data_IF_832756675640
#
_entry.id   IF_832756675640
#
_cell.length_a   1.000
_cell.length_b   1.000
_cell.length_c   1.000
_cell.angle_alpha   90.00
_cell.angle_beta   90.00
_cell.angle_gamma   90.00
#
_symmetry.space_group_name_H-M   'P 1'
#
loop_
_entity.id
_entity.type
_entity.pdbx_description
1 polymer ?
#
# COMPACT_ATOMS: atom_id res chain seq x y z
N UNK A 1 3.40 -22.06 -58.65
CA UNK A 1 2.74 -21.51 -57.01
C UNK A 1 3.86 -22.21 -56.22
N UNK A 2 3.97 -21.35 -55.33
CA UNK A 2 4.48 -22.32 -53.75
C UNK A 2 4.32 -21.11 -52.85
N UNK A 3 2.94 -22.01 -51.99
CA UNK A 3 2.43 -21.31 -50.92
C UNK A 3 3.20 -22.13 -49.50
N UNK A 4 4.01 -21.05 -48.64
CA UNK A 4 4.69 -21.38 -48.07
C UNK A 4 3.47 -21.45 -46.75
N UNK A 5 3.46 -22.30 -46.33
CA UNK A 5 2.80 -22.55 -44.68
C UNK A 5 3.55 -22.45 -43.89
N UNK A 6 3.55 -21.26 -42.52
CA UNK A 6 4.50 -21.11 -41.57
C UNK A 6 3.15 -21.37 -40.73
N UNK A 7 3.41 -22.26 -40.15
CA UNK A 7 2.59 -22.11 -38.35
C UNK A 7 3.95 -21.72 -37.39
N UNK A 8 3.36 -20.77 -36.63
CA UNK A 8 3.91 -20.29 -35.54
C UNK A 8 3.27 -21.14 -34.62
N UNK A 9 3.87 -21.98 -33.39
CA UNK A 9 3.56 -22.64 -32.37
C UNK A 9 3.92 -21.65 -31.37
N UNK A 10 3.47 -20.55 -30.60
CA UNK A 10 3.98 -19.89 -29.62
C UNK A 10 4.39 -21.03 -28.30
N UNK A 11 5.28 -20.94 -28.38
CA UNK A 11 5.79 -21.65 -26.53
C UNK A 11 6.07 -20.83 -25.93
N UNK A 12 4.95 -20.44 -24.59
CA UNK A 12 5.20 -19.82 -24.02
C UNK A 12 6.02 -20.20 -22.74
N UNK A 13 7.37 -20.54 -22.83
CA UNK A 13 7.87 -20.80 -21.92
C UNK A 13 8.18 -19.58 -20.60
N UNK A 14 7.79 -19.66 -19.51
CA UNK A 14 7.64 -19.13 -18.55
C UNK A 14 9.35 -19.11 -17.54
N UNK A 15 9.96 -18.05 -17.91
CA UNK A 15 11.72 -17.84 -17.02
C UNK A 15 11.27 -17.26 -16.29
N UNK A 16 11.19 -18.34 -14.68
CA UNK A 16 11.11 -17.60 -13.52
C UNK A 16 12.75 -17.25 -13.56
N UNK A 17 12.96 -15.65 -12.95
CA UNK A 17 14.18 -15.11 -12.42
C UNK A 17 13.66 -14.67 -11.37
N UNK A 18 14.60 -15.32 -10.48
CA UNK A 18 14.41 -14.76 -8.79
C UNK A 18 15.48 -14.02 -8.67
N UNK A 19 15.12 -12.40 -8.25
CA UNK A 19 16.02 -11.38 -7.44
C UNK A 19 16.27 -11.63 -6.16
N UNK A 20 17.26 -12.06 -6.21
CA UNK A 20 17.11 -12.18 -3.90
C UNK A 20 18.16 -10.69 -4.21
N UNK A 21 18.03 -10.05 -2.53
CA UNK A 21 18.43 -8.63 -2.64
C UNK A 21 19.73 -8.46 -2.15
N UNK A 22 20.16 -7.79 -2.86
CA UNK A 22 21.80 -7.59 -1.65
C UNK A 22 21.64 -5.88 -1.18
N UNK A 23 21.84 -6.49 -0.12
CA UNK A 23 22.10 -5.15 1.10
C UNK A 23 23.20 -3.90 1.54
N UNK A 24 22.65 -3.08 1.36
CA UNK A 24 23.44 -1.87 1.51
C UNK A 24 23.74 -1.29 2.69
N UNK A 25 24.78 -1.45 3.82
CA UNK A 25 25.01 -0.42 5.56
C UNK A 25 25.42 0.78 4.69
N UNK A 26 24.69 1.45 5.38
CA UNK A 26 25.59 3.28 5.61
C UNK A 26 25.63 3.52 6.75
N UNK A 27 26.70 3.61 7.33
CA UNK A 27 27.41 4.43 8.70
C UNK A 27 27.41 5.78 8.49
N UNK A 28 26.68 6.60 9.29
CA UNK A 28 27.02 7.99 9.24
C UNK A 28 26.73 8.31 11.13
N UNK A 29 27.85 9.14 11.22
CA UNK A 29 28.31 9.26 12.80
C UNK A 29 27.88 10.91 13.26
N UNK A 30 27.72 11.04 14.66
CA UNK A 30 27.67 12.08 15.40
C UNK A 30 26.90 12.64 15.74
N UNK A 31 26.58 12.96 17.13
CA UNK A 31 25.28 13.86 17.35
C UNK A 31 26.19 15.61 18.35
N UNK A 32 25.30 16.20 18.87
CA UNK A 32 25.27 15.66 20.42
C UNK A 32 23.48 16.78 21.14
N UNK A 33 23.53 16.18 21.63
CA UNK A 33 22.49 16.78 23.04
C UNK A 33 22.68 16.01 24.55
N UNK A 34 23.28 16.93 25.10
CA UNK A 34 23.09 16.41 26.63
C UNK A 34 21.96 16.68 27.79
N UNK A 35 21.40 16.01 28.03
CA UNK A 35 21.25 16.15 29.32
C UNK A 35 20.51 15.41 30.13
N UNK A 36 21.01 14.43 30.95
CA UNK A 36 20.57 13.40 32.01
C UNK A 36 19.68 14.56 33.46
N UNK A 37 19.01 13.86 34.67
CA UNK A 37 19.70 13.27 35.47
C UNK A 37 19.07 11.74 35.32
N UNK A 38 19.79 10.60 36.00
CA UNK A 38 19.76 10.08 37.30
C UNK A 38 18.47 9.57 37.77
N UNK A 39 17.83 8.34 38.21
CA UNK A 39 17.96 7.67 39.45
C UNK A 39 18.25 6.40 39.38
N UNK A 40 18.57 5.52 40.33
CA UNK A 40 19.13 4.24 40.99
C UNK A 40 18.50 3.15 41.12
N UNK A 41 18.75 1.93 41.18
CA UNK A 41 18.04 0.62 42.02
C UNK A 41 17.31 -0.30 41.09
N UNK A 42 17.47 -1.38 41.47
CA UNK A 42 17.69 -2.38 41.84
C UNK A 42 17.15 -3.85 41.44
N UNK A 43 18.09 -4.47 41.03
CA UNK A 43 17.75 -6.21 40.97
C UNK A 43 17.30 -6.39 42.39
N UNK A 44 16.11 -7.00 42.33
CA UNK A 44 15.74 -8.55 43.31
C UNK A 44 14.98 -9.15 42.84
N UNK A 45 14.91 -10.94 42.40
CA UNK A 45 14.44 -11.64 42.45
C UNK A 45 13.65 -12.61 43.93
N UNK A 46 12.32 -12.73 43.53
CA UNK A 46 11.85 -13.52 44.59
C UNK A 46 10.04 -14.27 43.69
N UNK A 47 9.79 -15.09 43.70
CA UNK A 47 8.99 -16.35 43.74
C UNK A 47 7.38 -15.79 43.28
N UNK A 48 7.02 -17.48 43.02
CA UNK A 48 5.83 -17.58 42.27
C UNK A 48 4.45 -16.85 43.30
N UNK A 49 3.13 -16.84 42.76
CA UNK A 49 2.51 -16.98 42.85
C UNK A 49 1.10 -17.32 41.64
N UNK A 50 0.38 -18.42 41.67
CA UNK A 50 -0.63 -18.38 40.65
C UNK A 50 -1.75 -17.61 40.30
N UNK A 51 -2.17 -16.25 39.75
CA UNK A 51 -3.34 -15.98 40.15
C UNK A 51 -3.88 -15.45 38.42
N UNK A 52 -4.29 -15.82 38.04
CA UNK A 52 -5.20 -15.32 36.31
C UNK A 52 -5.68 -13.96 36.29
N UNK A 53 -4.96 -12.77 36.01
CA UNK A 53 -5.07 -11.61 36.43
C UNK A 53 -4.71 -11.13 35.05
N UNK A 54 -6.14 -10.72 34.56
CA UNK A 54 -6.56 -9.79 33.29
C UNK A 54 -5.55 -8.98 32.67
N UNK A 55 -4.56 -9.10 31.93
CA UNK A 55 -3.93 -7.96 31.37
C UNK A 55 -4.70 -6.78 31.21
N UNK A 56 -4.00 -5.38 32.38
CA UNK A 56 -4.35 -4.35 31.88
C UNK A 56 -4.20 -3.91 30.51
N UNK A 57 -5.30 -3.60 30.16
CA UNK A 57 -5.46 -3.19 29.00
C UNK A 57 -5.18 -1.57 28.85
N UNK A 58 -3.86 -2.02 28.27
CA UNK A 58 -3.25 -0.67 28.26
C UNK A 58 -3.88 -0.08 27.42
N UNK A 59 -4.26 1.75 27.99
CA UNK A 59 -5.50 2.44 27.09
C UNK A 59 -5.10 2.73 25.50
N UNK A 60 -6.09 1.80 24.76
CA UNK A 60 -5.96 1.88 23.50
C UNK A 60 -6.29 3.08 23.02
N UNK A 61 -4.62 3.77 22.56
CA UNK A 61 -4.78 4.89 22.02
C UNK A 61 -6.36 4.92 21.23
N UNK A 62 -7.46 6.48 21.42
CA UNK A 62 -7.91 6.59 20.69
C UNK A 62 -8.27 7.01 19.44
N UNK A 63 -8.53 6.48 18.49
CA UNK A 63 -8.80 6.74 16.95
C UNK A 63 -9.77 7.73 16.46
N UNK A 64 -8.77 8.83 15.90
CA UNK A 64 -9.10 9.68 15.45
C UNK A 64 -10.08 9.95 14.35
N UNK A 65 -11.59 10.05 13.89
CA UNK A 65 -12.59 9.89 12.79
C UNK A 65 -13.51 11.10 12.62
N UNK A 66 -14.30 11.27 12.03
CA UNK A 66 -15.44 11.64 11.65
C UNK A 66 -16.96 10.56 11.60
N UNK A 67 -18.25 11.09 12.07
CA UNK A 67 -19.33 10.32 12.36
C UNK A 67 -19.66 10.95 10.84
N UNK A 68 -20.40 9.88 10.04
CA UNK A 68 -20.90 9.82 8.82
C UNK A 68 -22.53 11.39 9.44
N UNK A 69 -22.07 11.82 8.45
CA UNK A 69 -23.62 12.77 8.41
C UNK A 69 -24.91 12.49 9.35
N UNK A 70 -25.78 13.07 10.45
CA UNK A 70 -26.93 12.96 11.22
C UNK A 70 -26.19 12.15 12.19
N UNK A 71 -25.92 11.08 12.54
CA UNK A 71 -25.01 10.23 13.39
C UNK A 71 -24.63 10.25 14.65
N UNK A 72 -24.01 12.05 14.61
CA UNK A 72 -24.30 12.71 16.34
C UNK A 72 -25.83 12.60 16.83
N UNK A 73 -26.73 12.69 16.07
CA UNK A 73 -27.83 12.77 16.78
C UNK A 73 -28.94 11.27 17.03
N UNK A 74 -27.57 10.25 16.85
CA UNK A 74 -28.20 8.97 17.82
C UNK A 74 -27.94 8.18 18.75
N UNK A 75 -27.30 9.57 19.75
CA UNK A 75 -26.85 9.16 21.21
C UNK A 75 -26.11 8.25 21.39
N UNK A 76 -24.78 8.16 20.29
CA UNK A 76 -23.77 6.97 20.02
C UNK A 76 -22.84 7.18 21.73
N UNK A 77 -22.71 6.26 22.18
CA UNK A 77 -21.49 5.94 23.08
C UNK A 77 -19.97 6.20 22.81
N UNK A 78 -18.97 6.74 23.65
CA UNK A 78 -17.93 6.74 22.79
C UNK A 78 -16.83 5.58 22.43
N UNK A 79 -17.57 3.91 22.95
CA UNK A 79 -16.97 3.03 22.31
C UNK A 79 -17.30 2.64 20.90
N UNK A 80 -18.44 2.91 20.73
CA UNK A 80 -19.40 2.83 19.31
C UNK A 80 -18.96 3.71 18.72
N UNK A 81 -18.38 5.00 18.84
CA UNK A 81 -17.97 6.16 17.93
C UNK A 81 -16.46 5.44 17.83
N UNK A 82 -15.89 5.15 18.46
CA UNK A 82 -14.24 4.27 18.41
C UNK A 82 -14.27 2.85 17.55
N UNK A 83 -15.32 2.01 17.21
CA UNK A 83 -15.95 1.20 16.61
C UNK A 83 -16.04 1.91 15.30
N UNK A 84 -16.87 2.53 14.56
CA UNK A 84 -17.19 3.36 13.74
C UNK A 84 -16.09 3.56 13.33
N UNK A 85 -14.84 4.11 14.05
CA UNK A 85 -13.85 5.51 14.03
C UNK A 85 -12.60 4.22 13.02
N UNK A 86 -12.38 2.61 13.63
CA UNK A 86 -11.75 1.53 13.44
C UNK A 86 -12.18 1.08 12.23
N UNK A 87 -13.67 0.88 11.89
CA UNK A 87 -13.88 0.23 10.59
C UNK A 87 -14.09 1.35 9.78
N UNK A 88 -14.21 2.19 9.56
CA UNK A 88 -14.04 3.50 8.62
C UNK A 88 -12.35 3.95 8.31
N UNK A 89 -11.31 3.63 8.68
CA UNK A 89 -10.25 3.35 8.69
C UNK A 89 -9.83 2.39 7.69
N UNK A 90 -10.06 0.97 8.27
CA UNK A 90 -9.94 -0.44 8.10
C UNK A 90 -10.48 -0.33 6.26
N UNK A 91 -12.08 -0.10 6.12
CA UNK A 91 -12.74 0.23 5.06
C UNK A 91 -11.73 1.12 3.75
N UNK A 92 -11.12 2.08 4.11
CA UNK A 92 -10.56 3.28 3.71
C UNK A 92 -9.38 3.01 3.08
N UNK A 93 -8.48 2.10 3.82
CA UNK A 93 -7.35 1.17 4.00
C UNK A 93 -7.57 0.40 2.84
N UNK A 94 -8.59 -0.21 2.40
CA UNK A 94 -9.01 -1.41 1.19
C UNK A 94 -8.71 -1.09 0.26
N UNK A 95 -9.88 0.64 0.17
CA UNK A 95 -10.38 0.98 -1.13
C UNK A 95 -9.25 1.61 -1.81
N UNK A 96 -8.60 2.25 -1.14
CA UNK A 96 -7.03 2.65 -1.27
C UNK A 96 -6.41 1.57 -2.55
N UNK A 97 -5.69 0.18 -1.49
CA UNK A 97 -5.75 -0.60 -2.10
C UNK A 97 -5.79 -1.46 -3.50
N UNK A 98 -7.47 -1.05 -3.96
CA UNK A 98 -8.66 -1.81 -4.38
C UNK A 98 -8.17 -0.68 -5.69
N UNK A 99 -7.99 0.32 -5.27
CA UNK A 99 -8.07 1.88 -6.55
C UNK A 99 -6.89 1.79 -7.37
N UNK A 100 -5.44 1.63 -6.26
CA UNK A 100 -4.30 1.06 -6.69
C UNK A 100 -4.13 -0.03 -7.88
N UNK A 101 -4.48 -1.29 -7.42
CA UNK A 101 -4.77 -2.14 -8.46
C UNK A 101 -6.00 -1.92 -10.05
N UNK A 102 -6.60 -0.86 -9.65
CA UNK A 102 -7.47 -0.91 -10.96
C UNK A 102 -6.77 -0.13 -11.30
N UNK A 103 -6.15 1.10 -10.80
CA UNK A 103 -5.06 1.88 -12.08
C UNK A 103 -4.22 0.84 -12.50
N UNK A 104 -3.29 0.05 -11.92
CA UNK A 104 -2.26 -0.69 -12.80
C UNK A 104 -2.54 -1.18 -13.36
N UNK A 105 -4.34 -2.68 -13.33
CA UNK A 105 -4.99 -3.09 -14.48
C UNK A 105 -5.25 -2.16 -15.61
N UNK A 106 -5.83 -0.60 -15.28
CA UNK A 106 -5.89 -0.04 -16.36
C UNK A 106 -4.75 -0.06 -17.50
N UNK A 107 -3.26 0.02 -16.38
CA UNK A 107 -2.02 0.73 -17.56
C UNK A 107 -2.14 -0.19 -18.04
N UNK A 108 -2.26 -1.63 -17.82
CA UNK A 108 -1.74 -3.08 -18.55
C UNK A 108 -2.84 -3.23 -19.48
N UNK A 109 -3.58 -2.73 -19.18
CA UNK A 109 -5.06 -3.00 -20.67
C UNK A 109 -4.41 -2.04 -21.77
N UNK A 110 -4.26 -1.16 -21.35
CA UNK A 110 -3.77 0.25 -22.23
C UNK A 110 -2.59 -0.22 -22.87
N UNK A 111 -2.19 -0.80 -22.46
CA UNK A 111 -0.51 -1.16 -22.74
C UNK A 111 -0.63 -2.37 -23.32
N UNK A 112 -1.36 -3.43 -23.32
CA UNK A 112 -2.04 -4.85 -23.96
C UNK A 112 -2.66 -4.46 -25.00
N UNK A 113 -3.33 -3.30 -25.32
CA UNK A 113 -4.44 -2.75 -26.52
C UNK A 113 -2.88 -2.12 -27.40
N UNK A 114 -2.26 -1.31 -27.09
CA UNK A 114 -1.09 -0.84 -27.95
C UNK A 114 -0.17 -1.71 -28.84
N UNK A 115 -0.53 -2.54 -27.67
CA UNK A 115 0.96 -4.04 -28.33
C UNK A 115 0.30 -4.19 -29.23
N UNK A 116 -0.78 -4.62 -30.13
CA UNK A 116 -1.62 -5.04 -31.05
C UNK A 116 -1.30 -4.07 -32.14
N UNK A 117 -1.15 -3.12 -32.07
CA UNK A 117 -0.80 -2.05 -33.09
C UNK A 117 0.09 -2.10 -33.93
N UNK A 118 0.37 -2.07 -35.22
CA UNK A 118 1.63 -1.92 -36.20
C UNK A 118 2.32 -0.73 -35.55
N UNK A 119 3.28 -0.48 -36.28
CA UNK A 119 4.52 0.71 -35.73
C UNK A 119 3.61 1.90 -36.30
N UNK A 120 3.27 1.93 -37.79
CA UNK A 120 2.53 2.71 -38.28
C UNK A 120 1.19 3.17 -37.79
N UNK A 121 0.38 2.46 -37.05
CA UNK A 121 -0.68 2.47 -36.00
C UNK A 121 -0.63 3.44 -35.21
N UNK A 122 0.53 3.07 -34.75
CA UNK A 122 1.17 3.58 -33.08
C UNK A 122 1.81 4.86 -33.64
N UNK A 123 2.27 4.79 -34.37
CA UNK A 123 3.21 6.41 -34.14
C UNK A 123 1.82 7.19 -34.62
N UNK A 124 0.56 6.88 -36.00
CA UNK A 124 -0.72 7.76 -36.40
C UNK A 124 -1.10 8.07 -34.53
N UNK A 125 -1.33 7.43 -33.79
CA UNK A 125 -2.32 7.05 -32.35
C UNK A 125 -1.51 8.43 -31.22
N UNK A 126 -0.12 8.48 -31.74
CA UNK A 126 0.56 9.23 -30.85
C UNK A 126 0.06 10.82 -31.65
N UNK A 127 0.60 10.64 -32.94
CA UNK A 127 0.01 12.31 -33.65
C UNK A 127 -1.40 13.00 -33.19
N UNK A 128 -2.23 11.61 -33.30
CA UNK A 128 -3.69 12.34 -32.65
C UNK A 128 -3.45 12.82 -31.25
N UNK A 129 -2.94 11.67 -30.36
CA UNK A 129 -2.90 12.06 -28.96
C UNK A 129 -2.11 13.46 -28.81
N UNK A 130 -1.44 14.00 -29.73
CA UNK A 130 -0.51 15.14 -29.31
C UNK A 130 -1.18 16.49 -30.03
N UNK A 131 -1.81 16.47 -31.29
CA UNK A 131 -3.18 16.66 -31.19
C UNK A 131 -4.30 17.73 -30.59
N UNK A 132 -4.88 16.37 -29.77
CA UNK A 132 -6.02 16.70 -28.75
C UNK A 132 -5.20 17.46 -27.16
N UNK A 133 -3.84 17.11 -27.08
CA UNK A 133 -3.42 18.12 -25.70
C UNK A 133 -3.72 19.43 -25.90
N UNK A 134 -4.40 19.94 -24.82
CA UNK A 134 -4.19 21.19 -24.53
C UNK A 134 -2.78 21.94 -24.50
N UNK A 135 -2.82 23.02 -25.14
CA UNK A 135 -1.77 23.53 -25.56
C UNK A 135 -1.42 24.08 -24.41
N UNK A 136 0.48 24.56 -23.50
CA UNK A 136 0.25 25.35 -22.98
C UNK A 136 0.35 26.66 -23.01
N UNK A 137 -0.46 27.04 -22.23
CA UNK A 137 -0.19 29.08 -22.66
C UNK A 137 1.04 28.98 -21.79
#
# INVERSE_FOLDING_TARGET
>A
MKRIRIGSAIILGLLMFGVTAQGQETKDKNGPSKTSPTNAGSQTDSKASDAEKKKPEEPMTKVKGYLPANWKQLGLTDDQKQEIYKRQAYHRAKVKMLEAEIEKIKSEERTSLEAVLTDLQKKRLREILLEKAPKPE
#
